data_IF_144110061491
#
_entry.id   IF_144110061491
#
_cell.length_a   1.000
_cell.length_b   1.000
_cell.length_c   1.000
_cell.angle_alpha   90.00
_cell.angle_beta   90.00
_cell.angle_gamma   90.00
#
_symmetry.space_group_name_H-M   'P 1'
#
loop_
_entity.id
_entity.type
_entity.pdbx_description
1 polymer ?
#
# COMPACT_ATOMS: atom_id res chain seq x y z
N UNK A 1 -18.02 0.72 1.36
CA UNK A 1 -17.47 1.65 0.49
C UNK A 1 -17.90 1.27 -1.42
N UNK A 2 -18.36 0.26 -1.58
CA UNK A 2 -18.76 -0.17 -2.96
C UNK A 2 -20.45 0.28 -3.50
N UNK A 3 -20.84 -0.04 -2.08
CA UNK A 3 -22.46 0.55 -1.97
C UNK A 3 -22.48 2.50 -2.45
N UNK A 4 -21.71 3.14 -1.09
CA UNK A 4 -21.49 4.12 -1.92
C UNK A 4 -21.48 4.65 -2.92
N UNK A 5 -20.03 3.88 -3.65
CA UNK A 5 -19.90 4.23 -4.82
C UNK A 5 -20.97 4.03 -6.39
N UNK A 6 -21.80 2.59 -5.91
CA UNK A 6 -22.83 2.45 -6.78
C UNK A 6 -23.72 3.30 -6.93
N UNK A 7 -24.24 4.51 -5.23
CA UNK A 7 -25.43 5.07 -4.93
C UNK A 7 -24.78 6.51 -5.63
N UNK A 8 -23.70 6.80 -5.65
CA UNK A 8 -23.02 8.00 -6.18
C UNK A 8 -22.79 9.32 -4.77
N UNK A 9 -22.76 8.70 -3.98
CA UNK A 9 -22.67 9.28 -2.60
C UNK A 9 -21.39 9.95 -2.60
N UNK A 10 -20.74 10.90 -1.75
CA UNK A 10 -19.19 11.52 -1.66
C UNK A 10 -18.77 10.18 -0.58
N UNK A 11 -18.00 9.73 -0.74
CA UNK A 11 -17.26 9.40 0.64
C UNK A 11 -15.58 9.45 0.44
N UNK A 12 -14.93 9.64 1.62
CA UNK A 12 -14.11 8.92 1.62
C UNK A 12 -13.39 7.79 2.48
N UNK A 13 -12.08 7.36 2.49
CA UNK A 13 -11.88 6.11 3.03
C UNK A 13 -10.21 6.56 3.64
N UNK A 14 -10.32 6.16 4.74
CA UNK A 14 -8.75 6.75 5.71
C UNK A 14 -8.54 5.12 6.44
N UNK A 15 -7.00 5.00 6.49
CA UNK A 15 -7.08 4.10 8.07
C UNK A 15 -7.60 4.15 8.84
N UNK A 16 -7.64 3.61 9.19
CA UNK A 16 -8.78 3.10 10.72
C UNK A 16 -7.87 3.13 12.15
N UNK A 17 -6.91 3.05 11.80
CA UNK A 17 -5.51 2.65 12.94
C UNK A 17 -5.02 4.39 12.92
N UNK A 18 -3.85 4.61 13.91
CA UNK A 18 -2.87 5.42 14.09
C UNK A 18 -1.55 5.55 13.00
N UNK A 19 -1.76 4.75 12.15
CA UNK A 19 -0.49 5.05 11.19
C UNK A 19 -0.12 5.26 9.96
N UNK A 20 -1.61 5.89 9.87
CA UNK A 20 -1.67 7.32 8.87
C UNK A 20 -1.66 6.59 7.50
N UNK A 21 -1.77 5.46 7.19
CA UNK A 21 -1.74 5.17 5.86
C UNK A 21 -2.70 5.74 4.73
N UNK A 22 -1.93 5.93 3.24
CA UNK A 22 -3.31 6.35 2.39
C UNK A 22 -3.69 5.39 2.26
N UNK A 23 -4.83 5.19 1.76
CA UNK A 23 -5.60 4.07 1.44
C UNK A 23 -5.55 3.91 -0.36
N UNK A 24 -5.28 2.63 -0.41
CA UNK A 24 -4.84 2.46 -2.04
C UNK A 24 -6.09 2.43 -2.83
N UNK A 25 -7.12 3.29 -3.04
CA UNK A 25 -8.31 3.19 -3.93
C UNK A 25 -8.29 2.44 -5.45
N UNK A 26 -7.02 2.06 -5.63
CA UNK A 26 -6.60 0.82 -7.08
C UNK A 26 -6.91 -0.08 -6.72
N UNK A 27 -6.40 -0.38 -5.38
CA UNK A 27 -6.67 -2.05 -5.11
C UNK A 27 -7.48 -1.98 -4.06
N UNK A 28 -8.50 -1.41 -3.40
CA UNK A 28 -9.17 -1.25 -2.84
C UNK A 28 -10.11 -2.82 -2.35
N UNK A 29 -10.10 -3.37 -3.02
CA UNK A 29 -10.36 -4.97 -2.58
C UNK A 29 -9.44 -5.49 -1.55
N UNK A 30 -8.09 -4.80 -1.42
CA UNK A 30 -7.26 -5.38 -0.50
C UNK A 30 -7.20 -4.61 1.10
N UNK A 31 -8.01 -3.96 0.91
CA UNK A 31 -8.59 -3.65 2.82
C UNK A 31 -10.13 -3.74 2.53
N UNK A 32 -10.41 -4.05 4.02
CA UNK A 32 -12.06 -4.06 4.77
C UNK A 32 -12.32 -2.49 5.14
N UNK A 33 -13.35 -2.37 4.99
CA UNK A 33 -13.97 -1.17 5.67
C UNK A 33 -14.79 -2.05 7.15
N UNK A 34 -14.13 -1.41 8.09
CA UNK A 34 -14.16 -1.40 9.50
C UNK A 34 -15.60 -0.39 10.21
N UNK A 35 -15.41 0.77 9.88
CA UNK A 35 -15.98 1.83 10.92
C UNK A 35 -16.52 3.20 9.73
N UNK A 36 -17.28 3.44 9.99
CA UNK A 36 -18.35 4.67 9.20
C UNK A 36 -18.66 5.88 10.09
N UNK A 37 -18.39 7.15 9.68
CA UNK A 37 -19.32 8.03 10.33
C UNK A 37 -19.53 9.02 9.34
N UNK A 38 -20.22 10.18 9.51
CA UNK A 38 -21.13 11.41 8.67
C UNK A 38 -19.47 12.23 7.89
N UNK A 39 -19.25 12.26 6.59
CA UNK A 39 -18.67 13.30 6.46
C UNK A 39 -18.93 14.35 6.38
N UNK A 40 -18.02 15.27 6.12
CA UNK A 40 -17.81 16.78 6.33
C UNK A 40 -19.04 17.47 5.01
N UNK A 41 -19.14 16.64 4.04
CA UNK A 41 -20.40 17.21 3.31
C UNK A 41 -21.78 16.52 3.06
N UNK A 42 -22.69 17.44 2.89
CA UNK A 42 -24.13 16.61 2.89
C UNK A 42 -23.92 15.59 1.98
N UNK A 43 -24.63 13.86 2.27
CA UNK A 43 -24.76 13.24 1.76
C UNK A 43 -23.32 12.58 1.45
N UNK A 44 -22.32 12.76 2.96
CA UNK A 44 -21.07 12.27 2.70
C UNK A 44 -21.05 10.81 3.38
N UNK A 45 -19.70 10.08 3.77
CA UNK A 45 -19.87 9.29 4.47
C UNK A 45 -18.64 9.02 4.50
N UNK A 46 -17.31 9.20 5.40
CA UNK A 46 -16.17 8.44 5.74
C UNK A 46 -15.97 6.80 6.27
N UNK A 47 -15.24 6.16 5.70
CA UNK A 47 -14.95 5.08 6.25
C UNK A 47 -13.92 4.84 6.87
N UNK A 48 -13.47 4.25 7.95
CA UNK A 48 -12.03 3.78 7.91
C UNK A 48 -11.86 2.54 7.79
N UNK A 49 -11.12 2.14 7.29
CA UNK A 49 -10.51 1.12 6.79
C UNK A 49 -8.94 0.16 7.33
N UNK A 50 -8.73 -1.15 7.05
CA UNK A 50 -7.53 -1.89 7.30
C UNK A 50 -7.10 -2.68 6.09
N UNK A 51 -5.90 -2.81 6.51
CA UNK A 51 -5.72 -4.26 5.17
C UNK A 51 -6.41 -5.42 5.51
N UNK A 52 -6.88 -5.80 4.49
CA UNK A 52 -7.95 -7.63 5.40
C UNK A 52 -7.12 -8.58 6.04
N UNK A 53 -6.15 -8.37 6.22
CA UNK A 53 -5.25 -9.27 7.35
C UNK A 53 -5.06 -8.65 8.79
N UNK A 54 -5.55 -7.53 8.85
CA UNK A 54 -5.26 -7.09 9.82
C UNK A 54 -6.75 -6.82 10.22
N UNK A 55 -7.18 -6.96 12.19
CA UNK A 55 -7.83 -6.96 12.75
C UNK A 55 -8.85 -6.00 12.68
N UNK A 56 -10.47 -5.56 12.76
CA UNK A 56 -10.69 -4.45 12.91
C UNK A 56 -10.37 -4.10 14.31
N UNK A 57 -10.24 -2.49 14.05
CA UNK A 57 -10.51 -1.43 15.52
C UNK A 57 -11.91 -1.65 15.61
N UNK A 58 -11.95 -1.30 17.14
CA UNK A 58 -13.01 -0.86 17.67
C UNK A 58 -13.45 1.02 17.90
N UNK A 59 -12.22 1.39 17.23
CA UNK A 59 -13.24 2.89 17.57
C UNK A 59 -11.54 3.82 16.17
N UNK A 60 -12.01 5.12 15.97
CA UNK A 60 -11.07 5.77 14.63
C UNK A 60 -10.08 5.97 15.63
N UNK A 61 -8.79 6.04 14.83
CA UNK A 61 -7.73 6.49 15.25
C UNK A 61 -6.99 4.77 16.19
N UNK A 62 -7.38 3.83 16.61
CA UNK A 62 -6.90 3.11 17.47
C UNK A 62 -5.63 2.60 17.23
N UNK A 63 -5.01 2.80 18.30
CA UNK A 63 -3.00 2.73 18.31
C UNK A 63 -2.82 1.56 18.16
N UNK A 64 -1.79 0.63 17.36
CA UNK A 64 -1.78 -0.42 17.06
C UNK A 64 0.22 -0.40 16.79
N UNK A 65 0.67 -1.73 16.85
CA UNK A 65 1.93 -1.22 17.08
C UNK A 65 2.42 -0.87 15.19
N UNK A 66 3.88 -0.33 15.23
CA UNK A 66 4.11 0.12 14.14
C UNK A 66 4.91 -1.08 13.60
N UNK A 67 4.38 -1.24 11.89
CA UNK A 67 4.81 -2.84 11.25
C UNK A 67 6.46 -1.69 10.62
N UNK A 68 7.32 -3.39 10.56
CA UNK A 68 8.30 -2.91 10.39
C UNK A 68 8.59 -3.51 8.67
N UNK A 69 9.49 -2.33 7.59
CA UNK A 69 10.20 -2.89 6.15
C UNK A 69 10.29 -4.39 6.12
N UNK A 70 9.38 -4.83 5.23
CA UNK A 70 9.90 -6.32 5.14
C UNK A 70 11.02 -6.64 4.10
N UNK A 71 11.49 -7.32 4.14
CA UNK A 71 12.66 -7.78 3.09
C UNK A 71 12.55 -8.22 1.93
N UNK A 72 12.04 -7.77 1.26
CA UNK A 72 12.20 -7.85 -0.36
C UNK A 72 13.87 -8.25 -1.05
N UNK A 73 14.79 -8.37 -0.78
CA UNK A 73 15.86 -8.36 -1.43
C UNK A 73 16.25 -9.40 -1.93
N UNK A 74 16.04 -9.99 -3.03
CA UNK A 74 16.09 -11.08 -3.69
C UNK A 74 15.43 -12.20 -3.85
N UNK A 75 13.72 -11.32 -3.29
CA UNK A 75 12.24 -11.53 -3.53
C UNK A 75 12.27 -11.60 -4.94
N UNK A 76 11.29 -12.10 -5.89
CA UNK A 76 10.11 -12.17 -6.96
C UNK A 76 9.56 -10.63 -6.77
N UNK A 77 9.66 -9.88 -7.90
CA UNK A 77 9.04 -8.65 -8.02
C UNK A 77 7.70 -8.25 -7.58
N UNK A 78 7.19 -9.49 -8.21
CA UNK A 78 5.25 -9.65 -8.46
C UNK A 78 4.94 -10.16 -6.87
N UNK A 79 5.64 -10.97 -6.15
CA UNK A 79 5.53 -11.33 -4.70
C UNK A 79 5.58 -9.96 -4.11
N UNK A 80 7.20 -9.55 -4.29
CA UNK A 80 7.44 -8.04 -2.82
C UNK A 80 5.89 -6.91 -3.49
N UNK A 81 5.51 -6.88 -4.72
CA UNK A 81 4.74 -5.63 -5.13
C UNK A 81 3.64 -6.10 -4.25
N UNK A 82 3.10 -7.64 -4.30
CA UNK A 82 2.09 -7.72 -3.46
C UNK A 82 1.64 -7.98 -2.09
N UNK A 83 3.22 -8.32 -1.69
CA UNK A 83 3.00 -8.77 -0.42
C UNK A 83 2.88 -6.47 0.76
N UNK A 84 3.81 -6.11 -0.38
CA UNK A 84 3.48 -4.45 -0.29
C UNK A 84 2.70 -3.79 0.16
N UNK A 85 1.21 -4.27 -1.27
CA UNK A 85 -0.31 -3.31 -1.14
C UNK A 85 -1.15 -4.49 -0.14
N UNK A 86 -0.78 -5.61 0.25
CA UNK A 86 -1.71 -6.41 1.12
C UNK A 86 -1.17 -5.83 2.71
N UNK A 87 0.08 -5.22 2.56
CA UNK A 87 0.43 -4.47 4.29
C UNK A 87 -0.11 -2.98 4.50
N UNK A 88 -0.71 -2.65 3.20
CA UNK A 88 -0.70 -1.61 3.45
C UNK A 88 -0.35 -0.02 2.53
N UNK A 89 0.86 -0.71 1.80
CA UNK A 89 1.37 0.61 1.15
C UNK A 89 0.39 0.72 0.05
N UNK A 90 0.76 2.08 -0.71
CA UNK A 90 -0.30 2.35 -1.59
C UNK A 90 0.76 2.66 -2.73
N UNK A 91 0.09 1.98 -3.74
CA UNK A 91 0.95 1.65 -5.11
C UNK A 91 1.40 3.30 -5.66
N UNK A 92 0.44 4.27 -5.25
CA UNK A 92 1.18 5.76 -5.89
C UNK A 92 2.66 6.02 -5.11
N UNK A 93 2.98 5.20 -3.71
CA UNK A 93 3.99 5.72 -3.52
C UNK A 93 5.16 4.40 -3.37
N UNK A 94 5.13 3.80 -4.56
CA UNK A 94 5.78 2.74 -4.64
C UNK A 94 6.85 2.66 -6.07
N UNK A 95 7.83 3.46 -5.60
CA UNK A 95 8.56 3.40 -7.32
C UNK A 95 9.47 2.22 -7.62
N UNK A 96 8.70 1.73 -8.97
CA UNK A 96 10.07 0.89 -9.43
C UNK A 96 10.94 1.13 -10.65
N UNK A 97 11.95 0.48 -10.47
CA UNK A 97 13.22 0.80 -11.04
C UNK A 97 13.43 -0.24 -11.73
N UNK A 98 13.32 -0.48 -13.46
CA UNK A 98 13.19 -1.73 -13.71
C UNK A 98 14.33 -1.72 -14.48
N UNK A 99 15.83 -2.74 -14.68
CA UNK A 99 16.78 -2.46 -15.13
C UNK A 99 17.89 -1.75 -15.68
N UNK A 100 17.66 -0.31 -14.98
CA UNK A 100 18.07 1.02 -15.04
C UNK A 100 17.63 2.05 -14.07
N UNK A 101 17.76 3.27 -14.17
CA UNK A 101 17.27 4.42 -13.76
C UNK A 101 15.79 4.86 -13.43
N UNK A 102 15.16 4.99 -14.85
CA UNK A 102 14.03 5.01 -14.60
C UNK A 102 13.01 4.13 -14.18
N UNK A 103 12.06 5.00 -13.83
CA UNK A 103 11.08 4.88 -13.11
C UNK A 103 9.74 4.44 -14.04
N UNK A 104 9.36 3.46 -13.80
CA UNK A 104 8.40 2.74 -14.41
C UNK A 104 6.76 3.26 -14.02
N UNK A 105 6.13 3.47 -15.20
CA UNK A 105 5.03 3.93 -14.77
C UNK A 105 4.05 2.65 -14.51
N UNK A 106 3.06 3.40 -13.27
CA UNK A 106 1.62 2.51 -12.64
C UNK A 106 1.18 1.59 -13.33
N UNK A 107 0.68 2.06 -14.82
CA UNK A 107 0.09 1.42 -16.03
C UNK A 107 1.05 0.32 -16.82
N UNK A 108 2.27 0.28 -16.15
CA UNK A 108 3.54 -0.65 -16.76
C UNK A 108 4.23 -1.74 -16.14
N UNK A 109 3.50 -1.72 -14.16
CA UNK A 109 4.48 -2.47 -13.33
C UNK A 109 3.89 -4.16 -13.73
N UNK A 110 2.77 -4.16 -14.20
CA UNK A 110 2.29 -5.59 -14.23
C UNK A 110 3.21 -6.07 -15.10
N UNK A 111 4.09 -5.27 -16.37
CA UNK A 111 5.25 -5.99 -16.85
C UNK A 111 6.57 -6.51 -16.69
N UNK A 112 6.89 -5.64 -15.34
CA UNK A 112 7.86 -5.96 -14.60
C UNK A 112 7.85 -7.69 -13.97
N UNK A 113 9.08 -7.83 -14.04
CA UNK A 113 9.76 -9.58 -14.23
C UNK A 113 11.05 -9.57 -13.65
N UNK A 114 11.16 -10.27 -12.56
CA UNK A 114 12.44 -10.00 -11.89
C UNK A 114 12.73 -10.37 -10.41
N UNK A 115 14.18 -9.91 -10.04
CA UNK A 115 14.51 -10.03 -8.36
C UNK A 115 14.21 -8.51 -8.18
N UNK A 116 13.92 -8.21 -7.34
CA UNK A 116 14.35 -7.10 -6.21
C UNK A 116 15.86 -7.10 -5.46
N UNK A 117 16.52 -6.61 -6.25
CA UNK A 117 18.09 -6.11 -5.62
C UNK A 117 18.25 -4.85 -4.96
N UNK A 118 17.51 -4.05 -4.58
CA UNK A 118 17.29 -3.34 -3.65
C UNK A 118 16.53 -2.69 -3.32
N UNK A 119 16.34 -2.09 -1.73
CA UNK A 119 15.21 -1.29 -1.73
C UNK A 119 15.34 -0.40 -0.74
N UNK A 120 14.34 0.58 -0.80
CA UNK A 120 14.91 1.96 0.56
C UNK A 120 13.05 2.12 0.93
N UNK A 121 12.52 2.12 2.48
CA UNK A 121 12.93 2.11 3.60
C UNK A 121 13.94 0.52 3.42
N UNK A 122 15.11 0.32 3.84
CA UNK A 122 15.82 -0.75 3.79
C UNK A 122 14.99 -1.85 5.25
N UNK A 123 14.93 -2.76 4.72
CA UNK A 123 14.28 -4.17 5.93
C UNK A 123 14.91 -4.01 7.15
N UNK A 124 13.94 -3.99 8.14
CA UNK A 124 13.84 -4.03 9.35
C UNK A 124 13.09 -2.75 9.82
N UNK A 125 13.20 -1.40 8.98
CA UNK A 125 12.77 -0.10 9.30
C UNK A 125 11.89 0.31 9.37
N UNK A 126 11.17 1.13 10.87
CA UNK A 126 9.78 1.15 10.68
C UNK A 126 9.00 1.91 9.74
N UNK A 127 8.17 1.49 9.55
CA UNK A 127 6.58 1.99 8.60
C UNK A 127 6.35 3.79 8.79
N UNK A 128 6.86 4.46 8.24
CA UNK A 128 6.84 5.70 7.82
C UNK A 128 5.88 6.07 6.96
N UNK A 129 4.51 6.63 6.86
CA UNK A 129 3.30 7.14 6.21
C UNK A 129 3.95 8.13 5.05
N UNK A 130 5.02 8.98 5.42
CA UNK A 130 5.16 10.08 4.71
C UNK A 130 7.03 9.74 3.82
N UNK A 131 7.20 8.30 4.03
CA UNK A 131 8.15 8.09 2.72
C UNK A 131 7.77 6.82 1.75
N UNK A 132 8.02 7.26 0.45
CA UNK A 132 8.28 6.07 -1.05
C UNK A 132 8.41 5.42 -0.77
N UNK A 133 8.36 4.12 -1.22
CA UNK A 133 9.15 3.07 -0.90
C UNK A 133 9.91 3.02 -2.51
N UNK A 134 11.26 2.50 -2.32
CA UNK A 134 11.38 2.47 -3.84
C UNK A 134 12.28 0.97 -3.66
N UNK A 135 11.78 0.46 -5.20
CA UNK A 135 12.32 -1.27 -5.45
C UNK A 135 13.27 -1.07 -6.60
N UNK A 136 14.44 -1.23 -6.66
CA UNK A 136 15.14 -1.78 -7.40
C UNK A 136 15.14 -3.30 -8.04
N UNK A 137 14.50 -3.49 -9.41
CA UNK A 137 14.56 -4.50 -9.98
C UNK A 137 15.71 -4.85 -11.33
N UNK A 138 15.85 -6.28 -11.19
CA UNK A 138 16.80 -6.59 -12.19
C UNK A 138 16.05 -7.14 -13.57
N UNK A 139 16.20 -6.97 -14.44
CA UNK A 139 15.88 -8.10 -15.52
C UNK A 139 15.48 -9.48 -15.53
N UNK A 140 16.03 -9.70 -14.63
CA UNK A 140 16.48 -11.11 -14.28
C UNK A 140 16.75 -11.61 -13.03
N UNK A 141 17.90 -12.37 -12.71
CA UNK A 141 17.80 -12.31 -11.35
C UNK A 141 19.37 -11.12 -11.20
N UNK A 142 19.52 -10.61 -9.91
CA UNK A 142 20.24 -9.67 -9.25
C UNK A 142 22.20 -10.42 -9.46
N UNK A 143 22.59 -9.26 -10.33
CA UNK A 143 24.14 -9.20 -10.60
C UNK A 143 24.64 -9.82 -8.80
N UNK A 144 25.84 -10.91 -9.09
CA UNK A 144 26.67 -10.81 -8.26
C UNK A 144 27.30 -10.13 -7.71
N UNK A 145 27.94 -9.97 -6.44
CA UNK A 145 28.70 -8.82 -6.26
C UNK A 145 30.30 -9.43 -6.18
#
# INVERSE_FOLDING_TARGET
MKEAVEKDLGYSVRDATDLGRTVDLQHAELWRACLTREGDGPDSVDFGAVPRGEKCPTHWNAHVPTPRTPDLIGTDFEKSYGRLLKTGYNSRFIEVFYGGPGIVDQQDVSRVHGEVCSQSPEPGELYDASENVELHVATGKCPSV
#
